data_IF_663291322561
#
_entry.id   IF_663291322561
#
_cell.length_a   1.000
_cell.length_b   1.000
_cell.length_c   1.000
_cell.angle_alpha   90.00
_cell.angle_beta   90.00
_cell.angle_gamma   90.00
#
_symmetry.space_group_name_H-M   'P 1'
#
loop_
_entity.id
_entity.type
_entity.pdbx_description
1 polymer ?
#
# COMPACT_ATOMS: atom_id res chain seq x y z
N UNK A 1 -19.86 0.31 81.25
CA UNK A 1 -18.44 1.05 80.51
C UNK A 1 -19.58 1.91 80.91
N UNK A 2 -19.31 2.98 82.04
CA UNK A 2 -19.74 3.97 82.73
C UNK A 2 -19.82 5.05 81.44
N UNK A 3 -20.95 5.71 81.55
CA UNK A 3 -21.24 6.99 80.87
C UNK A 3 -20.08 8.16 80.46
N UNK A 4 -19.79 8.22 81.78
CA UNK A 4 -18.03 9.28 81.94
C UNK A 4 -17.00 8.75 81.22
N UNK A 5 -16.73 7.59 81.21
CA UNK A 5 -15.72 7.15 79.88
C UNK A 5 -15.80 7.17 78.71
N UNK A 6 -17.14 7.24 77.92
CA UNK A 6 -17.48 7.27 76.84
C UNK A 6 -17.55 8.67 76.36
N UNK A 7 -17.74 9.64 77.67
CA UNK A 7 -17.93 11.09 77.04
C UNK A 7 -16.32 11.75 77.75
N UNK A 8 -15.41 10.83 78.36
CA UNK A 8 -14.19 11.37 78.05
C UNK A 8 -13.64 11.21 76.65
N UNK A 9 -13.75 9.79 76.64
CA UNK A 9 -12.84 9.08 75.03
C UNK A 9 -13.69 10.14 73.92
N UNK A 10 -15.08 10.65 74.04
CA UNK A 10 -15.76 11.58 73.26
C UNK A 10 -14.81 13.35 73.31
N UNK A 11 -14.59 13.66 74.14
CA UNK A 11 -13.84 15.37 74.53
C UNK A 11 -12.72 14.98 73.99
N UNK A 12 -11.67 13.72 74.22
CA UNK A 12 -9.96 13.82 74.11
C UNK A 12 -10.32 14.12 72.43
N UNK A 13 -11.18 13.20 71.77
CA UNK A 13 -11.47 13.08 70.26
C UNK A 13 -11.91 14.66 69.75
N UNK A 14 -13.04 15.31 70.23
CA UNK A 14 -13.41 16.56 70.27
C UNK A 14 -12.57 17.46 70.18
N UNK A 15 -11.48 17.57 71.13
CA UNK A 15 -10.64 18.38 71.36
C UNK A 15 -8.97 18.32 70.28
N UNK A 16 -8.74 16.87 69.94
CA UNK A 16 -7.74 16.63 69.37
C UNK A 16 -7.92 17.12 67.77
N UNK A 17 -9.61 17.05 67.26
CA UNK A 17 -9.76 17.43 66.11
C UNK A 17 -10.67 18.71 65.75
N UNK A 18 -10.60 19.36 67.07
CA UNK A 18 -10.72 20.79 67.17
C UNK A 18 -9.38 21.78 66.97
N UNK A 19 -8.83 21.21 67.28
CA UNK A 19 -7.40 21.17 67.36
C UNK A 19 -5.98 21.43 65.96
N UNK A 20 -6.90 20.15 65.32
CA UNK A 20 -6.39 19.66 64.13
C UNK A 20 -7.11 20.68 63.32
N UNK A 21 -8.07 21.12 63.46
CA UNK A 21 -8.89 22.47 62.62
C UNK A 21 -8.86 23.50 62.49
N UNK A 22 -8.35 23.40 63.34
CA UNK A 22 -8.17 25.33 63.90
C UNK A 22 -6.50 25.83 63.64
N UNK A 23 -5.64 24.46 63.18
CA UNK A 23 -4.34 24.72 63.11
C UNK A 23 -4.22 24.56 61.78
N UNK A 24 -5.57 23.44 60.96
CA UNK A 24 -5.36 23.67 59.33
C UNK A 24 -5.56 24.79 58.73
N UNK A 25 -6.90 25.40 59.31
CA UNK A 25 -7.37 26.94 58.72
C UNK A 25 -6.45 27.94 59.02
N UNK A 26 -5.36 27.48 60.44
CA UNK A 26 -4.39 29.08 60.65
C UNK A 26 -3.45 28.72 59.85
N UNK A 27 -3.16 27.39 59.27
CA UNK A 27 -1.96 27.33 57.84
C UNK A 27 -2.69 27.93 56.95
N UNK A 28 -3.83 27.41 56.49
CA UNK A 28 -4.27 28.24 55.13
C UNK A 28 -4.77 29.96 55.03
N UNK A 29 -4.93 30.84 56.52
CA UNK A 29 -5.10 31.76 56.20
C UNK A 29 -3.86 32.69 56.48
N UNK A 30 -2.67 31.95 57.10
CA UNK A 30 -0.97 32.53 56.94
C UNK A 30 -0.81 32.37 55.52
N UNK A 31 -1.05 31.70 54.78
CA UNK A 31 -0.87 30.92 53.55
C UNK A 31 -1.41 32.44 52.34
N UNK A 32 -2.97 32.56 52.82
CA UNK A 32 -3.70 33.14 51.96
C UNK A 32 -3.52 34.55 51.97
N UNK A 33 -2.57 35.00 52.87
CA UNK A 33 -1.56 36.48 53.28
C UNK A 33 -0.23 36.43 52.59
N UNK A 34 0.24 35.53 52.36
CA UNK A 34 1.78 35.31 51.81
C UNK A 34 0.97 35.52 49.95
N UNK A 35 0.45 34.80 49.83
CA UNK A 35 0.13 34.86 48.50
C UNK A 35 -0.37 36.42 47.92
N UNK A 36 -1.12 36.86 48.52
CA UNK A 36 -1.72 37.92 47.98
C UNK A 36 -0.79 39.13 48.11
N UNK A 37 0.59 39.17 48.79
CA UNK A 37 2.05 39.92 48.54
C UNK A 37 2.45 39.77 47.23
N UNK A 38 2.32 38.21 46.56
CA UNK A 38 2.91 37.88 45.11
C UNK A 38 2.15 37.17 44.26
N UNK A 39 1.39 38.63 43.51
CA UNK A 39 1.08 38.20 42.32
C UNK A 39 2.05 38.59 41.08
N UNK A 40 1.89 37.15 40.37
CA UNK A 40 3.30 36.95 38.72
C UNK A 40 4.41 36.48 39.41
N UNK A 41 3.98 35.00 39.82
CA UNK A 41 4.33 33.40 38.90
C UNK A 41 3.96 32.51 39.44
N UNK A 42 3.54 31.32 38.28
CA UNK A 42 3.46 30.68 38.19
C UNK A 42 3.91 29.16 38.63
N UNK A 43 3.34 28.70 39.51
CA UNK A 43 3.46 27.24 39.83
C UNK A 43 4.09 27.21 41.52
N UNK A 44 2.95 26.01 42.24
CA UNK A 44 3.04 25.06 43.24
C UNK A 44 4.09 24.87 44.06
N UNK A 45 3.82 25.72 45.58
CA UNK A 45 3.81 25.39 46.47
C UNK A 45 3.35 25.99 47.50
N UNK A 46 1.49 25.41 48.03
CA UNK A 46 0.62 25.60 49.02
C UNK A 46 0.76 24.71 49.04
N UNK A 47 0.86 24.64 50.87
CA UNK A 47 0.96 23.19 52.12
C UNK A 47 -0.96 22.47 51.46
N UNK A 48 -0.91 21.42 50.89
CA UNK A 48 -1.89 20.85 50.37
C UNK A 48 -2.60 20.00 51.17
N UNK A 49 -3.47 21.20 52.42
CA UNK A 49 -4.72 20.78 53.22
C UNK A 49 -5.63 20.12 52.24
N UNK A 50 -5.79 18.78 52.53
CA UNK A 50 -6.97 18.07 51.61
C UNK A 50 -8.20 18.36 51.96
N UNK A 51 -8.81 19.42 51.54
CA UNK A 51 -10.31 19.75 51.31
C UNK A 51 -11.76 18.63 51.74
N UNK A 52 -11.39 17.55 51.72
CA UNK A 52 -12.18 16.24 51.72
C UNK A 52 -11.72 16.01 53.18
N UNK A 53 -10.36 15.92 53.62
CA UNK A 53 -10.71 15.81 55.27
C UNK A 53 -10.58 17.04 56.01
N UNK A 54 -10.65 18.12 55.52
CA UNK A 54 -10.82 18.84 56.46
C UNK A 54 -12.39 18.96 56.67
N UNK A 55 -13.36 18.82 55.22
CA UNK A 55 -14.62 18.31 56.14
C UNK A 55 -14.97 17.76 56.79
N UNK A 56 -14.07 16.13 56.91
CA UNK A 56 -14.07 15.00 57.30
C UNK A 56 -14.04 15.52 58.49
N UNK A 57 -13.41 15.92 59.50
CA UNK A 57 -13.12 16.64 60.40
C UNK A 57 -13.85 17.68 60.79
N UNK A 58 -14.07 18.65 60.23
CA UNK A 58 -15.85 19.76 60.69
C UNK A 58 -16.63 18.83 60.64
N UNK A 59 -17.20 17.74 60.12
CA UNK A 59 -17.92 17.34 60.54
C UNK A 59 -18.45 15.57 61.90
N UNK A 60 -16.97 15.77 61.96
CA UNK A 60 -17.15 14.55 63.34
C UNK A 60 -16.93 15.86 64.11
N UNK A 61 -16.53 17.15 64.30
CA UNK A 61 -16.45 18.05 65.05
C UNK A 61 -18.32 18.84 65.18
N UNK A 62 -18.29 18.80 64.52
CA UNK A 62 -20.32 19.04 64.78
C UNK A 62 -20.74 18.11 65.07
N UNK A 63 -20.63 16.83 65.25
CA UNK A 63 -21.50 15.39 65.21
C UNK A 63 -20.99 15.45 67.04
N UNK A 64 -19.53 15.63 67.26
CA UNK A 64 -19.05 15.73 68.92
C UNK A 64 -19.99 16.59 69.86
N UNK A 65 -20.28 18.07 69.09
CA UNK A 65 -20.51 18.58 69.88
C UNK A 65 -22.05 18.48 69.75
N UNK A 66 -22.72 18.40 69.05
CA UNK A 66 -24.11 18.10 68.89
C UNK A 66 -24.99 16.86 70.26
N UNK A 67 -23.75 15.15 70.31
CA UNK A 67 -23.99 14.62 70.81
C UNK A 67 -23.49 14.78 72.40
N UNK A 68 -22.42 15.23 72.20
CA UNK A 68 -21.26 15.46 73.53
C UNK A 68 -22.11 16.92 74.42
N UNK A 69 -22.56 17.95 74.09
CA UNK A 69 -23.24 19.16 74.97
C UNK A 69 -24.32 18.73 76.01
N UNK A 70 -25.33 17.76 75.20
CA UNK A 70 -26.52 17.66 76.46
C UNK A 70 -25.97 16.56 77.03
N UNK A 71 -25.28 16.01 76.90
CA UNK A 71 -24.85 14.65 77.53
C UNK A 71 -24.01 15.00 78.76
N UNK A 72 -22.57 15.91 78.76
CA UNK A 72 -21.64 16.29 79.21
C UNK A 72 -22.27 17.54 80.55
N UNK A 73 -23.44 18.46 79.88
CA UNK A 73 -24.54 19.35 80.54
C UNK A 73 -24.67 18.41 81.65
N UNK A 74 -26.21 17.30 81.42
CA UNK A 74 -26.63 16.78 82.24
C UNK A 74 -25.86 15.61 83.08
N UNK A 75 -24.33 15.59 83.21
CA UNK A 75 -23.66 14.94 83.57
C UNK A 75 -23.11 15.81 84.86
N UNK A 76 -23.08 17.12 84.17
CA UNK A 76 -22.15 18.09 85.15
C UNK A 76 -23.18 18.73 86.19
N UNK A 77 -24.88 18.89 85.52
CA UNK A 77 -25.74 19.44 86.42
C UNK A 77 -25.71 18.33 87.68
N UNK A 78 -25.58 16.67 87.56
CA UNK A 78 -26.15 15.81 88.30
C UNK A 78 -24.72 15.63 89.64
N UNK A 79 -23.53 16.42 88.96
CA UNK A 79 -22.64 16.72 90.10
C UNK A 79 -22.26 17.41 90.70
N UNK A 80 -23.46 18.53 89.97
CA UNK A 80 -23.53 20.27 91.49
C UNK A 80 -24.70 19.82 91.70
N UNK A 81 -25.52 18.75 91.94
CA UNK A 81 -26.35 18.21 92.74
C UNK A 81 -26.17 18.62 94.47
N UNK A 82 -26.56 19.78 95.36
CA UNK A 82 -26.18 19.69 96.59
C UNK A 82 -27.38 19.14 97.57
N UNK A 83 -28.51 18.22 97.00
CA UNK A 83 -29.20 17.79 97.92
C UNK A 83 -28.64 16.16 98.20
N UNK A 84 -27.65 15.97 99.35
CA UNK A 84 -27.41 14.64 99.75
C UNK A 84 -28.41 13.66 99.30
N UNK A 85 -29.68 13.58 99.01
CA UNK A 85 -30.05 12.36 99.08
C UNK A 85 -30.29 12.47 97.52
N UNK A 86 -29.96 13.22 96.43
CA UNK A 86 -29.79 13.41 95.04
C UNK A 86 -28.76 13.07 94.63
N UNK A 87 -27.80 13.48 95.16
CA UNK A 87 -25.97 13.39 94.65
C UNK A 87 -25.99 11.59 94.53
N UNK A 88 -25.60 11.49 92.74
CA UNK A 88 -25.19 9.83 92.87
C UNK A 88 -23.84 9.85 92.70
N UNK A 89 -23.18 11.25 92.84
CA UNK A 89 -21.87 11.13 92.49
C UNK A 89 -20.85 11.30 93.90
N UNK A 90 -19.44 10.56 94.52
CA UNK A 90 -18.38 10.90 95.66
C UNK A 90 -17.98 12.54 94.85
N UNK A 91 -17.74 13.08 96.04
CA UNK A 91 -16.24 14.44 95.50
C UNK A 91 -15.71 14.26 94.80
N UNK A 92 -14.64 12.72 94.47
CA UNK A 92 -13.69 12.66 93.70
C UNK A 92 -14.14 12.55 92.30
N UNK A 93 -15.01 11.80 92.38
CA UNK A 93 -16.20 12.27 90.52
C UNK A 93 -17.07 13.29 90.59
N UNK A 94 -17.07 13.85 91.26
CA UNK A 94 -17.50 15.28 90.77
C UNK A 94 -16.60 16.24 90.31
N UNK A 95 -15.14 15.90 90.94
CA UNK A 95 -14.49 16.97 90.49
C UNK A 95 -13.78 16.10 89.16
N UNK A 96 -13.75 14.87 89.07
CA UNK A 96 -13.55 14.99 87.73
C UNK A 96 -14.65 15.26 86.54
N UNK A 97 -15.56 14.96 86.95
CA UNK A 97 -16.71 15.71 85.49
C UNK A 97 -16.54 17.15 85.51
N UNK A 98 -15.64 17.97 86.46
CA UNK A 98 -15.99 19.27 86.44
C UNK A 98 -14.87 19.51 85.54
N UNK A 99 -13.87 18.91 85.56
CA UNK A 99 -12.47 18.56 84.84
C UNK A 99 -12.68 18.55 83.06
N UNK A 100 -13.40 17.20 82.79
CA UNK A 100 -14.03 16.72 81.53
C UNK A 100 -15.16 18.00 80.69
N UNK A 101 -15.63 18.66 81.59
CA UNK A 101 -16.16 19.59 81.19
C UNK A 101 -15.91 21.32 80.72
N UNK A 102 -14.96 21.28 81.71
CA UNK A 102 -13.71 22.45 81.43
C UNK A 102 -13.13 21.94 79.90
N UNK A 103 -12.57 20.94 79.74
CA UNK A 103 -11.90 20.29 78.55
C UNK A 103 -12.62 20.44 77.82
N UNK A 104 -14.13 19.72 77.48
CA UNK A 104 -14.88 19.96 76.61
C UNK A 104 -14.94 21.36 76.17
N UNK A 105 -15.43 22.57 76.81
CA UNK A 105 -15.75 23.89 76.88
C UNK A 105 -14.45 24.74 76.47
N UNK A 106 -13.26 24.14 76.75
CA UNK A 106 -12.07 24.73 75.71
C UNK A 106 -11.62 24.33 74.60
N UNK A 107 -12.08 23.41 73.96
CA UNK A 107 -12.03 23.04 72.67
C UNK A 107 -13.69 23.72 72.07
N UNK A 108 -14.36 24.37 72.57
CA UNK A 108 -15.77 25.26 72.10
C UNK A 108 -15.18 26.77 71.87
N UNK A 109 -14.29 26.76 72.81
CA UNK A 109 -14.16 28.12 72.99
C UNK A 109 -12.83 28.34 72.03
N UNK A 110 -12.00 27.53 71.68
CA UNK A 110 -11.22 27.44 70.28
C UNK A 110 -11.75 27.41 69.29
N UNK A 111 -13.16 26.91 68.33
CA UNK A 111 -13.77 26.70 67.82
C UNK A 111 -14.71 28.48 67.77
N UNK A 112 -15.19 29.24 68.45
CA UNK A 112 -15.79 30.01 68.65
C UNK A 112 -15.34 30.96 69.95
N UNK A 113 -14.34 31.78 69.60
CA UNK A 113 -14.05 32.49 70.26
C UNK A 113 -14.48 33.85 71.36
N UNK A 114 -16.00 33.81 71.41
CA UNK A 114 -17.22 34.46 71.31
C UNK A 114 -17.44 34.03 73.07
N UNK A 115 -16.67 32.83 73.10
CA UNK A 115 -17.43 32.23 74.26
C UNK A 115 -15.96 32.46 74.95
N UNK A 116 -15.10 33.08 74.91
CA UNK A 116 -13.98 33.49 75.71
C UNK A 116 -13.71 34.72 76.67
N UNK A 117 -13.65 34.71 77.67
CA UNK A 117 -14.07 35.78 79.14
C UNK A 117 -13.22 37.02 78.52
N UNK A 118 -11.96 37.11 77.80
CA UNK A 118 -11.13 38.12 77.29
C UNK A 118 -11.27 39.30 76.31
N UNK A 119 -12.89 39.20 75.46
CA UNK A 119 -12.87 39.71 74.44
C UNK A 119 -13.94 40.91 74.91
N UNK A 120 -14.86 40.83 75.99
CA UNK A 120 -14.96 42.42 76.51
C UNK A 120 -14.59 43.37 76.75
N UNK A 121 -13.52 43.35 76.56
CA UNK A 121 -12.24 44.84 77.06
C UNK A 121 -12.13 45.34 75.79
N UNK A 122 -12.79 45.55 74.59
CA UNK A 122 -12.82 46.35 73.66
C UNK A 122 -13.45 47.00 72.63
N UNK A 123 -14.47 47.37 73.16
CA UNK A 123 -15.60 48.35 72.46
C UNK A 123 -16.76 49.53 73.54
N UNK A 124 -15.95 50.83 73.71
CA UNK A 124 -16.48 51.85 74.42
C UNK A 124 -17.89 51.60 74.77
N UNK A 125 -18.22 52.31 75.58
CA UNK A 125 -19.48 53.32 76.20
C UNK A 125 -21.09 52.59 77.01
N UNK A 126 -21.23 52.75 78.09
CA UNK A 126 -22.50 51.93 78.77
C UNK A 126 -23.82 52.92 78.64
N UNK A 127 -24.81 52.38 78.81
CA UNK A 127 -25.06 52.17 80.43
C UNK A 127 -26.30 51.28 81.04
N UNK A 128 -25.94 51.02 82.11
CA UNK A 128 -27.23 50.50 83.35
C UNK A 128 -28.12 49.63 82.55
N UNK A 129 -28.21 48.40 83.03
CA UNK A 129 -28.72 47.78 84.17
C UNK A 129 -27.89 45.95 84.15
N UNK A 130 -27.88 45.31 84.91
CA UNK A 130 -27.62 43.99 85.30
C UNK A 130 -25.68 43.86 85.10
N UNK A 131 -25.49 43.67 85.76
CA UNK A 131 -23.74 43.29 85.75
C UNK A 131 -24.11 41.23 85.48
N UNK A 132 -24.23 40.92 84.34
CA UNK A 132 -24.31 39.60 84.11
C UNK A 132 -22.77 39.04 83.90
N UNK A 133 -21.99 39.01 84.99
CA UNK A 133 -20.87 38.41 84.70
C UNK A 133 -21.19 37.17 84.71
N UNK A 134 -21.40 36.73 83.30
CA UNK A 134 -22.01 35.28 82.57
C UNK A 134 -20.40 34.54 82.45
N UNK A 135 -19.90 34.09 83.61
CA UNK A 135 -18.90 32.75 83.28
C UNK A 135 -19.37 32.14 82.27
N UNK A 136 -18.37 31.59 81.14
CA UNK A 136 -18.69 31.35 79.64
C UNK A 136 -19.41 29.86 79.86
N UNK A 137 -18.81 28.91 81.25
CA UNK A 137 -18.72 27.72 82.01
C UNK A 137 -20.89 27.59 82.08
N UNK A 138 -20.83 28.73 82.75
CA UNK A 138 -22.63 28.83 82.98
C UNK A 138 -23.98 29.15 81.47
N UNK A 139 -23.02 29.83 80.81
CA UNK A 139 -23.74 29.89 79.37
C UNK A 139 -23.92 28.37 78.80
N UNK A 140 -23.26 27.33 78.85
CA UNK A 140 -23.23 26.26 78.00
C UNK A 140 -24.39 25.01 79.39
N UNK A 141 -24.90 25.63 80.87
CA UNK A 141 -24.91 24.76 81.59
C UNK A 141 -26.82 25.80 81.92
N UNK A 142 -27.05 26.42 80.57
CA UNK A 142 -28.44 27.39 80.76
C UNK A 142 -29.44 26.31 79.65
N UNK A 143 -30.90 26.23 79.90
CA UNK A 143 -32.04 25.56 79.33
C UNK A 143 -32.20 26.13 78.11
N UNK A 144 -31.83 27.49 78.07
CA UNK A 144 -31.59 27.93 76.51
C UNK A 144 -30.48 27.93 75.37
N UNK A 145 -29.31 27.27 75.93
CA UNK A 145 -28.29 26.77 75.33
C UNK A 145 -28.58 26.06 73.95
N UNK A 146 -28.60 27.02 72.79
CA UNK A 146 -28.48 26.35 71.01
C UNK A 146 -27.24 26.08 70.58
N UNK A 147 -26.98 24.69 70.11
CA UNK A 147 -26.05 23.89 70.03
C UNK A 147 -25.42 24.63 68.45
N UNK A 148 -26.39 24.85 67.32
CA UNK A 148 -26.95 25.40 66.22
C UNK A 148 -25.85 26.38 66.17
N UNK A 149 -26.28 27.75 66.96
CA UNK A 149 -25.62 28.52 66.97
C UNK A 149 -24.10 28.57 67.36
N UNK A 150 -23.65 27.38 67.87
CA UNK A 150 -21.79 27.20 67.90
C UNK A 150 -21.75 26.96 66.36
N UNK A 151 -22.40 26.17 65.69
CA UNK A 151 -21.82 25.29 64.85
C UNK A 151 -21.94 26.78 63.96
N UNK A 152 -22.80 27.29 63.54
CA UNK A 152 -23.13 28.67 62.76
C UNK A 152 -22.13 29.86 62.63
N UNK A 153 -21.40 30.08 64.02
CA UNK A 153 -20.61 30.99 64.30
C UNK A 153 -18.97 30.56 64.70
N UNK A 154 -18.83 29.52 63.88
CA UNK A 154 -17.56 29.24 63.80
C UNK A 154 -16.73 29.30 62.57
N UNK A 155 -15.49 30.38 62.67
CA UNK A 155 -14.90 30.67 61.33
C UNK A 155 -14.32 29.44 60.79
N UNK A 156 -13.54 28.31 61.84
CA UNK A 156 -13.39 27.20 60.85
C UNK A 156 -13.84 26.22 60.18
N UNK A 157 -15.11 25.92 61.16
CA UNK A 157 -16.16 25.43 60.76
C UNK A 157 -16.81 25.39 59.16
N UNK A 158 -16.76 26.95 58.74
CA UNK A 158 -16.95 27.74 57.76
C UNK A 158 -16.43 27.82 56.52
N UNK A 159 -14.94 27.73 57.22
CA UNK A 159 -13.90 28.17 55.93
C UNK A 159 -13.64 26.39 55.48
N UNK A 160 -14.05 25.67 56.36
CA UNK A 160 -13.29 24.25 55.73
C UNK A 160 -14.52 24.05 54.70
N UNK A 161 -16.01 24.00 55.27
CA UNK A 161 -17.05 24.08 53.90
C UNK A 161 -16.77 24.46 53.26
N UNK A 162 -16.44 25.63 52.89
CA UNK A 162 -16.16 26.98 52.38
C UNK A 162 -15.45 26.51 51.20
N UNK A 163 -13.82 26.14 51.86
CA UNK A 163 -12.97 25.12 50.38
C UNK A 163 -13.69 23.85 50.10
N UNK A 164 -14.49 23.15 50.88
CA UNK A 164 -14.62 21.92 50.51
C UNK A 164 -16.06 22.22 49.18
N UNK A 165 -16.83 23.18 49.43
CA UNK A 165 -17.45 23.84 48.27
C UNK A 165 -17.02 24.12 47.22
N UNK A 166 -15.85 24.86 47.50
CA UNK A 166 -15.01 25.52 45.94
C UNK A 166 -14.20 24.33 45.27
N UNK A 167 -13.80 23.43 46.20
CA UNK A 167 -13.08 22.08 45.60
C UNK A 167 -14.49 21.04 45.09
N UNK A 168 -15.05 20.46 45.37
CA UNK A 168 -16.49 20.21 44.24
C UNK A 168 -16.77 20.99 43.27
N UNK A 169 -17.26 21.81 43.05
CA UNK A 169 -17.58 23.17 42.02
C UNK A 169 -16.54 22.94 41.12
N UNK A 170 -15.07 22.73 41.20
CA UNK A 170 -13.70 23.00 40.72
C UNK A 170 -13.68 21.96 39.80
N UNK A 171 -13.77 20.21 40.69
CA UNK A 171 -13.54 18.96 40.11
C UNK A 171 -14.84 18.74 39.34
N UNK A 172 -16.22 19.52 39.55
CA UNK A 172 -16.97 19.19 38.70
C UNK A 172 -17.09 19.94 37.30
N UNK A 173 -16.46 21.23 37.38
CA UNK A 173 -16.05 22.17 36.17
C UNK A 173 -15.11 21.26 35.18
N UNK A 174 -13.87 20.44 36.05
CA UNK A 174 -13.18 19.86 35.01
C UNK A 174 -13.49 18.76 34.81
N UNK A 175 -14.50 17.73 34.85
CA UNK A 175 -15.26 16.47 34.75
C UNK A 175 -16.32 16.86 33.54
N UNK A 176 -16.89 18.30 33.53
CA UNK A 176 -17.35 18.07 32.76
C UNK A 176 -16.76 18.53 31.51
N UNK A 177 -15.70 19.18 31.95
CA UNK A 177 -14.51 19.51 30.57
C UNK A 177 -14.22 18.31 29.87
N UNK A 178 -12.95 17.07 31.06
CA UNK A 178 -12.63 16.50 30.43
C UNK A 178 -14.20 15.32 29.46
N UNK A 179 -15.36 15.01 29.74
CA UNK A 179 -16.44 14.63 28.95
C UNK A 179 -16.86 15.34 27.78
N UNK A 180 -16.63 16.67 27.80
CA UNK A 180 -16.92 17.21 26.45
C UNK A 180 -15.56 17.22 25.95
N UNK A 181 -14.10 16.88 25.83
CA UNK A 181 -13.26 16.96 24.97
C UNK A 181 -13.37 15.36 24.49
N UNK A 182 -13.68 14.27 25.49
CA UNK A 182 -13.26 13.12 24.83
C UNK A 182 -14.87 12.53 24.48
N UNK A 183 -15.92 13.66 24.00
CA UNK A 183 -17.24 13.14 23.40
C UNK A 183 -16.39 13.90 21.59
N UNK A 184 -16.13 15.04 21.64
CA UNK A 184 -15.12 15.80 20.74
C UNK A 184 -14.62 14.88 20.14
N UNK A 185 -13.61 14.60 20.77
CA UNK A 185 -12.81 13.77 19.95
C UNK A 185 -12.68 12.35 19.67
N UNK A 186 -14.13 11.64 20.56
CA UNK A 186 -14.91 10.56 19.85
C UNK A 186 -15.46 10.46 18.37
N UNK A 187 -16.28 11.71 18.29
CA UNK A 187 -16.76 12.11 17.01
C UNK A 187 -15.61 12.31 16.11
N UNK A 188 -14.62 12.97 16.54
CA UNK A 188 -13.67 13.83 15.24
C UNK A 188 -13.07 12.10 14.68
N UNK A 189 -12.76 11.19 15.68
CA UNK A 189 -12.34 9.78 15.25
C UNK A 189 -13.25 9.05 14.26
N UNK A 190 -14.99 9.02 14.70
CA UNK A 190 -15.78 8.32 14.05
C UNK A 190 -15.77 8.71 12.62
N UNK A 191 -16.15 10.35 12.40
CA UNK A 191 -15.88 11.03 10.91
C UNK A 191 -14.59 10.45 10.28
N UNK A 192 -13.42 10.41 10.57
CA UNK A 192 -12.10 10.27 10.37
C UNK A 192 -12.26 8.84 9.45
N UNK A 193 -12.74 8.14 10.20
CA UNK A 193 -13.05 6.42 9.99
C UNK A 193 -14.32 6.76 8.84
N UNK A 194 -15.16 7.54 8.92
CA UNK A 194 -15.89 7.16 7.61
C UNK A 194 -15.73 7.79 6.38
N UNK A 195 -14.43 9.02 6.88
CA UNK A 195 -14.01 9.58 5.37
C UNK A 195 -12.98 8.20 4.73
N UNK A 196 -11.93 7.72 5.34
CA UNK A 196 -11.27 6.76 5.11
C UNK A 196 -12.65 5.93 4.68
N UNK A 197 -13.46 5.32 4.88
CA UNK A 197 -14.19 4.03 3.93
C UNK A 197 -15.01 4.85 2.74
N UNK A 198 -15.57 6.04 3.02
CA UNK A 198 -15.56 6.88 1.53
C UNK A 198 -14.53 7.10 0.75
N UNK A 199 -13.67 6.97 0.84
CA UNK A 199 -12.28 7.41 -0.40
C UNK A 199 -11.95 6.31 -0.71
N UNK A 200 -11.77 5.28 0.30
CA UNK A 200 -11.45 4.02 -0.64
C UNK A 200 -12.72 3.21 -1.31
N UNK A 201 -13.69 3.11 -1.41
CA UNK A 201 -15.21 3.06 -2.00
C UNK A 201 -15.00 3.97 -3.22
N UNK A 202 -14.20 5.20 -3.47
CA UNK A 202 -14.60 6.13 -4.32
C UNK A 202 -13.18 5.46 -5.04
N UNK A 203 -11.98 5.26 -4.65
CA UNK A 203 -10.81 5.13 -5.43
C UNK A 203 -11.11 3.42 -6.05
N UNK A 204 -12.12 2.59 -5.07
CA UNK A 204 -12.36 1.64 -6.09
C UNK A 204 -12.96 1.20 -6.96
N UNK A 205 -14.07 2.28 -7.29
CA UNK A 205 -15.10 2.39 -8.11
C UNK A 205 -14.23 2.86 -9.45
N UNK A 206 -13.59 3.94 -9.37
CA UNK A 206 -12.90 4.49 -10.59
C UNK A 206 -11.11 3.46 -10.60
N UNK A 207 -11.26 2.52 -9.55
CA UNK A 207 -9.64 1.65 -10.03
C UNK A 207 -11.19 0.37 -11.19
N UNK A 208 -12.52 0.17 -11.07
CA UNK A 208 -13.36 -0.44 -11.68
C UNK A 208 -13.34 -0.05 -13.28
N UNK A 209 -13.45 0.98 -12.96
CA UNK A 209 -13.70 1.70 -14.86
C UNK A 209 -12.17 2.00 -15.20
N UNK A 210 -11.13 1.89 -14.42
CA UNK A 210 -10.16 2.31 -15.27
C UNK A 210 -9.60 0.55 -15.72
N UNK A 211 -9.71 -0.18 -15.46
CA UNK A 211 -9.13 -1.72 -15.90
C UNK A 211 -10.53 -1.91 -16.79
N UNK A 212 -11.73 -1.66 -16.86
CA UNK A 212 -12.71 -1.87 -17.88
C UNK A 212 -12.17 -0.92 -18.97
N UNK A 213 -11.59 0.29 -18.76
CA UNK A 213 -11.35 0.61 -19.93
C UNK A 213 -9.99 -0.03 -20.69
N UNK A 214 -9.04 0.02 -19.88
CA UNK A 214 -7.62 -1.08 -20.48
C UNK A 214 -8.18 -1.93 -20.97
N UNK A 215 -9.49 -2.89 -20.62
CA UNK A 215 -9.67 -3.96 -20.68
C UNK A 215 -10.04 -4.02 -22.62
N UNK A 216 -11.03 -2.88 -22.60
CA UNK A 216 -11.33 -2.06 -23.55
C UNK A 216 -10.27 -2.08 -24.89
N UNK A 217 -8.91 -1.67 -24.15
CA UNK A 217 -8.27 -0.62 -25.38
C UNK A 217 -7.04 -2.42 -25.41
N UNK A 218 -6.64 -2.96 -24.67
CA UNK A 218 -6.37 -4.09 -24.83
C UNK A 218 -7.10 -5.10 -26.01
N UNK A 219 -8.19 -5.18 -25.69
CA UNK A 219 -9.33 -5.89 -26.96
C UNK A 219 -9.14 -5.11 -28.22
N UNK A 220 -9.28 -3.66 -28.54
CA UNK A 220 -9.10 -3.04 -29.49
C UNK A 220 -7.38 -3.53 -30.04
N UNK A 221 -6.83 -3.44 -29.46
CA UNK A 221 -5.24 -3.36 -29.69
C UNK A 221 -4.81 -4.97 -30.25
N UNK A 222 -5.46 -5.81 -29.84
CA UNK A 222 -5.50 -7.54 -30.30
C UNK A 222 -6.08 -7.33 -31.27
N UNK A 223 -7.46 -6.96 -31.71
CA UNK A 223 -8.04 -6.90 -32.86
C UNK A 223 -7.13 -6.20 -34.01
N UNK A 224 -6.75 -5.19 -33.90
CA UNK A 224 -5.59 -4.20 -34.62
C UNK A 224 -4.37 -4.99 -34.92
N UNK A 225 -4.06 -5.68 -34.41
CA UNK A 225 -3.15 -6.95 -34.91
C UNK A 225 -3.19 -7.90 -35.18
N UNK A 226 -4.61 -8.28 -34.64
CA UNK A 226 -4.90 -9.88 -35.86
C UNK A 226 -5.07 -8.94 -37.30
N UNK A 227 -6.28 -8.19 -37.23
CA UNK A 227 -6.14 -7.41 -38.76
C UNK A 227 -5.02 -7.17 -39.78
N UNK A 228 -3.67 -6.72 -38.76
CA UNK A 228 -2.85 -6.46 -39.28
C UNK A 228 -2.18 -7.66 -39.83
N UNK A 229 -2.05 -8.68 -39.47
CA UNK A 229 -1.88 -9.90 -39.49
C UNK A 229 -2.31 -10.65 -40.97
N UNK A 230 -3.44 -10.50 -40.64
CA UNK A 230 -4.38 -11.11 -41.60
C UNK A 230 -4.07 -10.64 -43.26
N UNK A 231 -3.95 -9.43 -43.09
CA UNK A 231 -3.75 -8.52 -44.29
C UNK A 231 -2.24 -8.66 -45.07
N UNK A 232 -1.15 -8.61 -43.94
CA UNK A 232 -0.42 -9.13 -44.47
C UNK A 232 0.20 -10.62 -44.69
N UNK A 233 -1.15 -11.30 -44.45
CA UNK A 233 -0.89 -12.84 -44.74
C UNK A 233 -1.58 -12.85 -46.03
N UNK A 234 -2.61 -11.92 -46.23
CA UNK A 234 -3.08 -11.91 -47.59
C UNK A 234 -2.74 -11.41 -48.68
N UNK A 235 -1.28 -10.23 -48.87
CA UNK A 235 -0.11 -9.75 -49.00
C UNK A 235 0.64 -11.09 -50.14
N UNK A 236 0.88 -11.49 -48.84
CA UNK A 236 2.28 -12.52 -49.28
C UNK A 236 1.39 -13.58 -49.83
N UNK A 237 0.15 -14.10 -49.53
CA UNK A 237 -0.72 -15.27 -50.72
C UNK A 237 -0.86 -14.80 -51.66
N UNK A 238 -1.01 -13.09 -52.55
CA UNK A 238 -1.14 -12.46 -53.45
C UNK A 238 0.30 -12.84 -54.03
N UNK A 239 1.21 -12.43 -53.97
CA UNK A 239 2.35 -12.39 -53.87
C UNK A 239 3.04 -13.77 -54.73
N UNK A 240 2.60 -14.97 -53.66
CA UNK A 240 3.05 -15.74 -53.83
C UNK A 240 2.42 -16.58 -55.28
N UNK A 241 1.06 -16.06 -55.67
CA UNK A 241 0.61 -16.48 -56.71
C UNK A 241 0.74 -15.62 -58.06
N UNK A 242 0.72 -14.54 -57.67
CA UNK A 242 1.94 -13.80 -58.92
C UNK A 242 3.25 -14.15 -59.52
N UNK A 243 4.35 -14.61 -58.55
CA UNK A 243 5.53 -15.25 -58.67
C UNK A 243 5.10 -15.89 -59.06
N UNK A 244 4.60 -17.21 -58.85
CA UNK A 244 4.15 -18.71 -59.87
C UNK A 244 4.03 -18.13 -60.71
N UNK A 245 3.07 -17.45 -61.18
CA UNK A 245 1.91 -16.78 -62.69
C UNK A 245 3.17 -16.77 -63.21
N UNK A 246 3.87 -15.39 -62.68
CA UNK A 246 5.12 -14.95 -63.69
C UNK A 246 6.35 -15.80 -64.19
N UNK A 247 6.66 -16.75 -63.24
CA UNK A 247 7.63 -17.88 -63.29
C UNK A 247 6.93 -18.87 -64.35
N UNK A 248 5.88 -19.09 -64.56
CA UNK A 248 5.01 -19.90 -65.39
C UNK A 248 4.86 -19.62 -66.67
N UNK A 249 4.76 -18.01 -66.92
CA UNK A 249 4.54 -17.18 -67.88
C UNK A 249 6.23 -17.62 -68.68
N UNK A 250 7.31 -17.23 -67.97
CA UNK A 250 8.22 -17.09 -68.46
C UNK A 250 8.87 -18.91 -68.61
N UNK A 251 8.19 -19.65 -68.29
CA UNK A 251 8.55 -20.95 -68.00
C UNK A 251 7.92 -21.18 -69.70
N UNK A 252 6.37 -20.62 -70.36
CA UNK A 252 5.88 -21.16 -71.49
C UNK A 252 6.84 -20.62 -72.45
N UNK A 253 7.88 -19.41 -72.13
CA UNK A 253 8.50 -18.96 -73.40
C UNK A 253 9.35 -20.18 -73.75
N UNK A 254 9.95 -21.31 -73.07
CA UNK A 254 10.48 -22.86 -73.81
C UNK A 254 9.42 -23.75 -73.17
N UNK A 255 8.66 -23.35 -74.81
CA UNK A 255 8.20 -24.33 -75.88
C UNK A 255 8.85 -25.11 -76.12
N UNK A 256 9.97 -25.26 -76.56
CA UNK A 256 10.67 -26.10 -77.50
C UNK A 256 11.86 -25.84 -76.72
N UNK A 257 12.69 -27.36 -76.26
CA UNK A 257 14.06 -27.49 -75.60
C UNK A 257 15.51 -27.02 -76.42
N UNK A 258 15.08 -26.83 -77.95
CA UNK A 258 16.13 -26.28 -79.15
C UNK A 258 16.58 -24.92 -78.45
N UNK A 259 15.42 -23.99 -77.67
CA UNK A 259 15.52 -22.76 -77.64
C UNK A 259 16.15 -22.25 -76.30
N UNK A 260 17.00 -23.55 -75.47
CA UNK A 260 17.50 -22.65 -74.21
C UNK A 260 18.63 -22.68 -74.69
N UNK A 261 19.54 -23.20 -75.48
CA UNK A 261 21.09 -22.81 -75.49
C UNK A 261 20.56 -20.87 -75.88
N UNK A 262 19.93 -20.40 -76.26
CA UNK A 262 19.63 -18.98 -76.75
C UNK A 262 19.11 -18.52 -75.39
N UNK A 263 18.29 -18.45 -75.21
CA UNK A 263 17.72 -18.44 -74.33
C UNK A 263 19.04 -17.89 -72.68
N UNK A 264 19.73 -18.46 -73.06
CA UNK A 264 20.80 -18.65 -71.45
C UNK A 264 21.97 -17.63 -72.30
N UNK A 265 22.26 -17.89 -73.34
CA UNK A 265 23.18 -16.82 -73.96
C UNK A 265 22.38 -15.65 -73.43
N UNK A 266 21.18 -15.45 -73.59
CA UNK A 266 20.80 -13.88 -73.77
C UNK A 266 20.76 -13.67 -71.95
N UNK A 267 20.54 -14.36 -71.19
CA UNK A 267 19.94 -14.19 -69.42
C UNK A 267 21.68 -14.21 -68.71
N UNK A 268 23.10 -14.69 -69.40
CA UNK A 268 24.06 -15.12 -68.81
C UNK A 268 24.80 -14.99 -69.93
N UNK A 269 25.58 -13.93 -70.18
CA UNK A 269 26.42 -13.27 -71.55
C UNK A 269 27.89 -13.78 -71.11
N UNK A 270 28.18 -14.15 -69.70
CA UNK A 270 29.15 -14.86 -69.48
C UNK A 270 29.30 -16.75 -69.70
N UNK A 271 30.52 -16.79 -70.16
CA UNK A 271 30.85 -18.14 -70.65
C UNK A 271 30.91 -18.96 -69.80
N UNK A 272 31.67 -19.08 -68.86
CA UNK A 272 32.64 -19.76 -67.50
C UNK A 272 30.72 -19.59 -66.72
N UNK A 273 30.29 -18.31 -66.24
CA UNK A 273 28.97 -18.60 -65.12
C UNK A 273 28.05 -19.48 -66.07
N UNK A 274 27.81 -19.26 -67.81
CA UNK A 274 26.69 -20.30 -68.20
C UNK A 274 27.46 -21.93 -68.26
N UNK A 275 28.32 -22.14 -68.60
CA UNK A 275 28.73 -23.53 -68.17
C UNK A 275 29.06 -23.99 -67.37
N UNK A 276 28.79 -23.32 -66.20
CA UNK A 276 28.90 -24.06 -64.67
C UNK A 276 27.59 -24.50 -64.22
N UNK A 277 26.53 -23.40 -64.71
CA UNK A 277 24.98 -23.68 -64.95
C UNK A 277 24.41 -24.87 -65.20
N UNK A 278 25.18 -24.77 -66.37
CA UNK A 278 24.59 -25.85 -68.02
C UNK A 278 25.06 -27.66 -66.75
N UNK A 279 26.18 -27.53 -66.63
CA UNK A 279 26.74 -28.17 -66.18
C UNK A 279 26.13 -28.97 -64.56
N UNK A 280 25.47 -27.98 -64.04
CA UNK A 280 24.76 -28.04 -62.71
C UNK A 280 23.46 -28.73 -63.04
N UNK A 281 22.53 -28.06 -64.01
CA UNK A 281 21.16 -28.41 -64.25
C UNK A 281 21.28 -30.28 -65.09
N UNK A 282 22.52 -30.46 -65.66
CA UNK A 282 22.76 -31.40 -66.55
C UNK A 282 22.97 -32.84 -65.38
N UNK A 283 23.78 -32.30 -64.37
CA UNK A 283 23.86 -33.50 -63.24
C UNK A 283 22.78 -33.85 -62.37
N UNK A 284 21.94 -32.44 -62.80
CA UNK A 284 20.42 -32.55 -61.48
C UNK A 284 19.62 -33.92 -62.83
N UNK A 285 19.38 -33.19 -64.02
CA UNK A 285 19.07 -34.14 -64.68
C UNK A 285 19.33 -35.04 -65.12
N UNK A 286 20.89 -35.88 -64.74
CA UNK A 286 21.06 -37.36 -65.21
C UNK A 286 21.08 -37.89 -63.67
N UNK A 287 20.99 -37.13 -62.51
CA UNK A 287 20.34 -37.65 -61.21
C UNK A 287 19.11 -38.07 -61.07
N UNK A 288 18.16 -37.15 -61.61
CA UNK A 288 16.76 -37.70 -61.85
C UNK A 288 16.17 -38.86 -62.34
N UNK A 289 17.23 -38.62 -63.73
CA UNK A 289 16.73 -40.12 -64.09
C UNK A 289 17.31 -41.58 -63.86
N UNK A 290 18.68 -41.21 -63.29
CA UNK A 290 18.95 -42.41 -62.22
C UNK A 290 18.68 -42.80 -61.34
N UNK A 291 18.21 -41.72 -60.42
CA UNK A 291 17.74 -41.99 -58.61
C UNK A 291 16.65 -40.97 -58.56
N UNK A 292 15.17 -41.77 -59.48
CA UNK A 292 13.87 -41.14 -59.53
C UNK A 292 13.42 -40.79 -57.80
N UNK A 293 13.92 -41.61 -56.73
CA UNK A 293 13.66 -41.71 -55.44
C UNK A 293 14.30 -40.51 -54.34
N UNK A 294 15.29 -40.17 -54.63
CA UNK A 294 16.13 -39.43 -54.10
C UNK A 294 15.60 -37.76 -53.55
N UNK A 295 15.12 -37.90 -52.05
CA UNK A 295 13.96 -36.62 -51.94
C UNK A 295 14.61 -35.39 -51.73
N UNK A 296 16.27 -35.54 -51.81
CA UNK A 296 16.80 -33.84 -51.90
C UNK A 296 17.07 -33.66 -53.22
N UNK A 297 16.74 -34.31 -54.45
CA UNK A 297 16.97 -34.07 -55.65
C UNK A 297 15.14 -33.63 -56.44
N UNK A 298 14.14 -34.32 -55.39
CA UNK A 298 13.05 -33.82 -55.73
C UNK A 298 12.28 -32.72 -54.52
N UNK A 299 12.83 -32.17 -53.97
CA UNK A 299 12.44 -31.17 -53.11
C UNK A 299 14.07 -30.42 -52.98
N UNK A 300 14.18 -29.39 -53.68
CA UNK A 300 15.20 -27.74 -54.09
C UNK A 300 15.22 -26.88 -53.22
N UNK A 301 15.73 -26.92 -51.62
CA UNK A 301 15.77 -25.82 -50.59
C UNK A 301 16.50 -24.83 -50.81
N UNK A 302 16.24 -23.24 -51.24
CA UNK A 302 16.51 -22.26 -51.33
C UNK A 302 17.52 -22.05 -50.53
N UNK A 303 17.44 -22.55 -49.16
CA UNK A 303 18.43 -21.93 -48.25
C UNK A 303 19.74 -23.22 -47.86
N UNK A 304 19.62 -24.06 -48.83
CA UNK A 304 20.75 -25.33 -48.67
C UNK A 304 21.91 -24.88 -49.42
N UNK A 305 23.11 -24.56 -48.36
CA UNK A 305 24.29 -24.27 -48.59
C UNK A 305 24.96 -24.24 -50.43
N UNK A 306 24.48 -26.07 -50.43
CA UNK A 306 25.10 -26.24 -51.71
C UNK A 306 24.16 -25.40 -53.34
N UNK A 307 22.94 -25.50 -52.62
CA UNK A 307 22.23 -25.35 -54.03
C UNK A 307 22.05 -24.30 -53.87
N UNK A 308 22.55 -23.30 -53.44
CA UNK A 308 23.20 -22.12 -53.17
C UNK A 308 24.23 -21.65 -53.94
N UNK A 309 25.03 -22.29 -53.17
CA UNK A 309 26.71 -22.23 -54.28
C UNK A 309 26.36 -22.51 -55.79
N UNK A 310 25.97 -23.96 -55.93
CA UNK A 310 25.50 -24.10 -57.52
C UNK A 310 24.73 -23.50 -58.30
N UNK A 311 23.59 -22.71 -57.66
CA UNK A 311 22.64 -21.69 -58.40
C UNK A 311 22.22 -20.09 -57.94
N UNK A 312 22.97 -19.93 -56.40
CA UNK A 312 22.46 -18.82 -56.02
C UNK A 312 21.11 -18.83 -55.47
N UNK A 313 20.36 -17.73 -54.56
CA UNK A 313 19.80 -17.21 -54.26
C UNK A 313 18.96 -16.28 -54.47
N UNK A 314 17.49 -15.91 -54.71
CA UNK A 314 16.81 -15.16 -55.46
C UNK A 314 16.35 -13.93 -54.48
N UNK A 315 16.90 -14.13 -53.38
CA UNK A 315 16.95 -12.94 -52.25
C UNK A 315 18.64 -12.29 -51.98
N UNK A 316 19.36 -12.56 -52.88
CA UNK A 316 20.77 -12.07 -52.76
C UNK A 316 21.05 -11.69 -54.17
N UNK A 317 21.40 -10.08 -54.09
CA UNK A 317 22.56 -9.49 -55.41
C UNK A 317 23.32 -8.88 -54.56
N UNK A 318 24.26 -8.27 -55.68
CA UNK A 318 25.20 -7.18 -55.08
C UNK A 318 25.28 -5.73 -55.87
N UNK A 319 25.27 -5.23 -55.19
CA UNK A 319 25.01 -3.55 -55.71
C UNK A 319 26.04 -3.27 -55.17
N UNK A 320 27.61 -3.06 -55.71
CA UNK A 320 28.64 -3.00 -55.90
C UNK A 320 28.74 -1.14 -56.16
N UNK A 321 29.00 -0.67 -54.90
CA UNK A 321 28.74 1.00 -55.31
C UNK A 321 29.87 1.45 -55.78
N UNK A 322 30.84 0.94 -56.38
CA UNK A 322 32.33 1.41 -56.55
C UNK A 322 32.07 1.02 -58.14
N UNK A 323 31.89 0.24 -58.77
CA UNK A 323 32.08 -0.41 -59.92
C UNK A 323 30.71 -0.63 -60.92
N UNK A 324 29.31 -0.20 -60.70
CA UNK A 324 28.19 -0.43 -61.30
C UNK A 324 27.95 -2.44 -61.67
N UNK A 325 28.49 -2.78 -61.06
CA UNK A 325 28.98 -4.37 -62.03
C UNK A 325 27.81 -5.13 -61.06
N UNK A 326 26.43 -5.10 -61.77
CA UNK A 326 25.36 -6.38 -61.01
C UNK A 326 25.84 -7.54 -60.77
N UNK A 327 25.82 -8.30 -59.78
CA UNK A 327 26.25 -9.26 -59.90
C UNK A 327 25.05 -10.43 -60.34
N UNK A 328 25.69 -11.31 -61.38
CA UNK A 328 24.77 -12.24 -62.30
C UNK A 328 24.42 -13.96 -61.28
N UNK A 329 24.39 -13.30 -59.79
CA UNK A 329 23.85 -14.89 -59.36
C UNK A 329 22.35 -14.11 -59.22
N UNK A 330 21.62 -13.25 -59.41
CA UNK A 330 20.20 -12.72 -59.85
C UNK A 330 19.80 -13.41 -61.14
N UNK A 331 20.46 -13.06 -62.14
CA UNK A 331 20.04 -13.99 -63.44
C UNK A 331 20.65 -15.47 -63.52
N UNK A 332 21.71 -15.66 -63.00
CA UNK A 332 22.05 -17.56 -62.49
C UNK A 332 20.65 -18.51 -61.76
N UNK A 333 20.21 -17.81 -60.94
CA UNK A 333 19.15 -18.36 -60.25
C UNK A 333 17.79 -17.99 -61.22
N UNK A 334 17.96 -16.91 -61.56
CA UNK A 334 16.34 -16.86 -62.52
C UNK A 334 16.75 -18.01 -63.34
N UNK A 335 17.63 -18.37 -64.44
CA UNK A 335 17.56 -18.66 -65.32
C UNK A 335 17.55 -20.10 -64.65
N UNK A 336 18.01 -20.69 -63.70
CA UNK A 336 18.21 -22.29 -62.99
C UNK A 336 16.48 -22.05 -62.63
N UNK A 337 15.67 -21.31 -62.00
CA UNK A 337 14.28 -22.02 -61.92
C UNK A 337 13.64 -21.69 -63.01
N UNK A 338 14.17 -20.67 -63.99
CA UNK A 338 12.97 -21.30 -65.31
C UNK A 338 13.48 -22.65 -65.52
N UNK A 339 14.54 -23.18 -65.76
CA UNK A 339 15.06 -24.71 -66.30
C UNK A 339 14.36 -25.54 -65.44
N UNK A 340 14.30 -25.22 -63.75
CA UNK A 340 13.31 -26.23 -63.10
C UNK A 340 12.04 -26.68 -63.21
N UNK A 341 11.20 -25.52 -63.66
CA UNK A 341 10.09 -25.35 -63.97
C UNK A 341 9.57 -26.22 -65.10
N UNK A 342 10.52 -26.04 -66.09
CA UNK A 342 10.64 -26.81 -67.33
C UNK A 342 10.78 -28.36 -67.40
N UNK A 343 11.50 -28.59 -66.27
CA UNK A 343 11.75 -30.00 -65.90
C UNK A 343 10.48 -30.50 -64.53
N UNK A 344 9.49 -29.53 -64.65
CA UNK A 344 8.49 -29.84 -63.26
C UNK A 344 8.51 -29.50 -62.30
N UNK A 345 9.03 -28.66 -62.07
CA UNK A 345 9.26 -28.30 -60.55
C UNK A 345 8.42 -26.92 -60.53
N UNK A 346 7.75 -27.35 -58.97
CA UNK A 346 6.84 -25.94 -58.94
C UNK A 346 7.45 -25.41 -57.60
N UNK A 347 7.23 -24.20 -57.34
CA UNK A 347 7.32 -23.78 -55.99
C UNK A 347 6.70 -23.75 -55.08
N UNK A 348 7.21 -23.94 -53.75
CA UNK A 348 6.09 -24.14 -52.66
C UNK A 348 6.96 -23.80 -51.61
N UNK A 349 6.03 -23.20 -50.30
CA UNK A 349 6.57 -22.35 -49.01
C UNK A 349 6.31 -23.59 -48.24
N UNK A 350 7.12 -23.38 -46.83
CA UNK A 350 7.04 -24.23 -45.58
C UNK A 350 6.32 -23.10 -45.02
N UNK A 351 5.29 -23.91 -43.47
CA UNK A 351 4.57 -23.04 -42.55
C UNK A 351 5.55 -23.07 -41.47
N UNK A 352 6.99 -23.26 -41.83
CA UNK A 352 7.41 -23.08 -39.95
C UNK A 352 8.48 -22.62 -40.49
N UNK A 353 9.23 -21.63 -39.59
CA UNK A 353 10.30 -20.51 -39.56
C UNK A 353 12.02 -21.34 -40.27
N UNK A 354 12.31 -20.50 -41.29
CA UNK A 354 13.39 -21.37 -41.06
C UNK A 354 15.01 -20.35 -41.07
N UNK A 355 15.91 -21.03 -41.16
CA UNK A 355 17.22 -20.21 -40.59
C UNK A 355 16.97 -18.91 -42.25
N UNK A 356 16.93 -17.64 -41.89
CA UNK A 356 17.07 -16.62 -42.97
C UNK A 356 18.60 -16.64 -43.33
N UNK A 357 18.74 -16.27 -44.87
CA UNK A 357 19.76 -16.38 -45.38
C UNK A 357 20.36 -15.07 -45.03
N UNK A 358 20.06 -14.05 -44.54
CA UNK A 358 20.83 -12.99 -43.79
C UNK A 358 21.27 -13.49 -42.69
N UNK A 359 20.87 -14.20 -42.08
CA UNK A 359 21.49 -14.75 -40.77
C UNK A 359 22.94 -15.65 -41.19
N UNK A 360 22.44 -16.57 -42.28
CA UNK A 360 23.65 -17.86 -42.78
C UNK A 360 24.71 -16.19 -42.99
N UNK A 361 24.11 -14.98 -43.88
CA UNK A 361 25.47 -14.23 -44.78
C UNK A 361 26.26 -13.63 -43.81
N UNK A 362 26.08 -13.04 -42.50
CA UNK A 362 26.43 -12.58 -41.06
C UNK A 362 27.29 -13.20 -40.58
N UNK A 363 27.40 -14.60 -40.55
CA UNK A 363 28.53 -15.85 -40.32
C UNK A 363 29.68 -15.58 -41.02
N UNK A 364 31.01 -15.97 -40.03
CA UNK A 364 32.10 -16.31 -40.50
C UNK A 364 32.26 -17.12 -41.74
N UNK A 365 31.57 -18.41 -41.33
CA UNK A 365 31.24 -19.80 -42.54
C UNK A 365 30.74 -19.12 -44.29
N UNK A 366 29.84 -17.70 -43.96
CA UNK A 366 29.80 -17.14 -45.08
C UNK A 366 31.21 -16.55 -46.52
N UNK A 367 32.72 -16.41 -46.06
CA UNK A 367 33.07 -16.22 -46.66
C UNK A 367 33.84 -17.15 -46.98
N UNK A 368 33.52 -18.20 -46.76
CA UNK A 368 34.37 -20.14 -47.68
C UNK A 368 32.81 -20.43 -48.75
N UNK A 369 31.62 -20.09 -48.25
CA UNK A 369 30.21 -20.27 -49.00
C UNK A 369 30.47 -19.18 -50.65
N UNK A 370 31.23 -19.84 -51.92
CA UNK A 370 31.10 -19.47 -52.75
C UNK A 370 29.99 -19.70 -53.73
N UNK A 371 29.30 -17.88 -54.05
CA UNK A 371 28.25 -18.32 -55.15
C UNK A 371 28.46 -18.10 -56.58
N UNK A 372 27.54 -18.46 -57.15
CA UNK A 372 28.12 -19.22 -58.99
C UNK A 372 28.63 -17.58 -59.28
N UNK A 373 28.76 -16.22 -59.08
CA UNK A 373 29.54 -15.16 -59.45
C UNK A 373 30.62 -15.57 -58.90
N UNK A 374 31.17 -16.38 -58.50
CA UNK A 374 32.67 -16.31 -58.14
C UNK A 374 33.11 -16.03 -56.68
N UNK A 375 32.40 -14.74 -56.27
CA UNK A 375 32.19 -14.08 -55.14
C UNK A 375 31.73 -14.74 -53.59
N UNK A 376 31.92 -14.38 -52.31
CA UNK A 376 31.48 -15.07 -51.14
C UNK A 376 30.25 -14.59 -50.60
N UNK A 377 29.21 -15.38 -49.79
CA UNK A 377 28.11 -14.93 -49.62
C UNK A 377 27.98 -13.21 -48.92
N UNK A 378 29.32 -13.65 -47.79
CA UNK A 378 29.21 -12.31 -46.92
C UNK A 378 28.95 -11.08 -48.47
N UNK A 379 29.48 -10.89 -49.14
CA UNK A 379 29.39 -10.08 -49.85
C UNK A 379 28.61 -9.23 -50.88
N UNK A 380 27.63 -10.10 -50.49
CA UNK A 380 26.07 -10.35 -51.30
C UNK A 380 25.37 -9.29 -50.35
N UNK A 381 24.01 -8.58 -51.01
CA UNK A 381 23.69 -7.61 -50.25
C UNK A 381 21.80 -8.17 -50.05
N UNK A 382 21.72 -9.03 -48.88
CA UNK A 382 20.03 -9.33 -49.01
C UNK A 382 19.08 -8.73 -49.38
N UNK A 383 17.92 -8.82 -49.76
CA UNK A 383 16.94 -7.77 -50.45
C UNK A 383 15.85 -9.08 -50.07
N UNK A 384 15.10 -9.07 -49.25
CA UNK A 384 14.15 -9.93 -48.53
C UNK A 384 13.23 -10.13 -50.05
N UNK A 385 12.42 -11.54 -50.46
CA UNK A 385 11.20 -11.77 -51.18
C UNK A 385 10.00 -11.50 -50.85
N UNK A 386 10.07 -11.67 -49.52
CA UNK A 386 8.80 -11.86 -48.12
C UNK A 386 9.23 -12.23 -47.18
N UNK A 387 8.19 -13.02 -46.57
CA UNK A 387 8.23 -14.24 -45.14
C UNK A 387 9.26 -15.16 -44.63
N UNK A 388 10.34 -14.71 -45.11
CA UNK A 388 11.32 -15.47 -45.18
C UNK A 388 11.53 -15.82 -43.44
N UNK A 389 11.29 -14.90 -42.72
CA UNK A 389 11.50 -15.68 -40.98
C UNK A 389 10.39 -16.10 -41.25
N UNK A 390 9.87 -16.58 -41.14
CA UNK A 390 8.44 -17.47 -41.24
C UNK A 390 8.41 -18.55 -42.10
N UNK A 391 8.76 -18.72 -43.31
CA UNK A 391 8.56 -19.82 -44.27
C UNK A 391 9.99 -19.60 -45.21
N UNK A 392 10.08 -20.93 -45.81
CA UNK A 392 11.53 -21.38 -46.67
C UNK A 392 10.46 -21.43 -47.93
N UNK A 393 11.27 -21.11 -48.93
CA UNK A 393 10.85 -21.56 -50.09
C UNK A 393 11.50 -22.57 -50.67
N UNK A 394 11.13 -23.18 -51.42
CA UNK A 394 11.52 -24.63 -52.08
C UNK A 394 10.65 -25.05 -53.73
N UNK A 395 11.35 -25.64 -54.40
CA UNK A 395 10.98 -26.14 -55.27
C UNK A 395 10.73 -27.33 -55.18
N UNK A 396 9.64 -27.99 -55.57
CA UNK A 396 9.12 -29.38 -55.82
C UNK A 396 8.68 -30.60 -56.57
N UNK A 397 9.22 -31.41 -57.21
CA UNK A 397 8.71 -32.16 -58.31
C UNK A 397 7.64 -32.51 -58.37
N UNK A 398 6.64 -32.04 -59.63
CA UNK A 398 5.25 -32.30 -59.95
C UNK A 398 5.67 -33.04 -60.67
N UNK A 399 6.09 -34.20 -61.54
CA UNK A 399 6.24 -35.26 -62.00
C UNK A 399 5.36 -35.77 -62.46
N UNK A 400 4.08 -36.19 -63.55
CA UNK A 400 3.35 -36.85 -64.26
C UNK A 400 3.30 -38.33 -63.74
N UNK A 401 2.42 -39.00 -62.87
CA UNK A 401 2.39 -40.27 -62.64
C UNK A 401 2.14 -40.83 -63.70
N UNK A 402 3.41 -41.57 -63.66
CA UNK A 402 3.45 -42.95 -64.45
C UNK A 402 2.39 -43.93 -64.10
N UNK A 403 1.66 -44.06 -63.42
CA UNK A 403 0.73 -45.35 -63.57
C UNK A 403 -0.43 -44.34 -63.80
N UNK A 404 -0.97 -43.21 -63.71
CA UNK A 404 -2.43 -42.49 -64.15
C UNK A 404 -1.54 -41.85 -65.71
N UNK A 405 -1.17 -41.31 -65.87
CA UNK A 405 -0.95 -40.79 -67.48
C UNK A 405 0.25 -40.97 -67.36
N UNK A 406 0.45 -42.12 -68.37
CA UNK A 406 1.81 -42.69 -68.73
C UNK A 406 1.70 -41.96 -70.07
N UNK A 407 1.50 -41.56 -71.21
CA UNK A 407 1.60 -40.58 -71.95
C UNK A 407 2.22 -39.66 -71.78
N UNK A 408 1.75 -38.93 -70.64
CA UNK A 408 2.16 -37.60 -70.15
C UNK A 408 3.62 -37.96 -69.36
N UNK A 409 4.15 -38.71 -68.63
CA UNK A 409 4.78 -39.07 -68.00
C UNK A 409 6.33 -39.43 -69.30
N UNK A 410 6.09 -40.37 -70.21
CA UNK A 410 6.69 -40.42 -71.45
C UNK A 410 6.96 -38.96 -72.39
N UNK A 411 5.97 -38.12 -72.45
CA UNK A 411 6.18 -36.87 -72.83
C UNK A 411 7.00 -36.07 -71.97
N UNK A 412 7.24 -36.26 -70.71
CA UNK A 412 7.96 -35.31 -69.80
C UNK A 412 9.11 -35.96 -69.88
N UNK A 413 9.71 -37.77 -69.70
CA UNK A 413 10.56 -38.01 -70.05
C UNK A 413 11.79 -37.72 -71.21
N UNK A 414 11.18 -38.20 -72.40
CA UNK A 414 11.86 -37.79 -73.52
C UNK A 414 11.85 -35.98 -73.55
N UNK A 415 11.35 -35.16 -72.95
CA UNK A 415 11.93 -33.70 -72.91
C UNK A 415 13.12 -33.54 -71.80
N UNK A 416 13.19 -34.44 -71.22
CA UNK A 416 14.22 -34.38 -69.82
C UNK A 416 15.82 -35.09 -70.57
N UNK A 417 15.53 -35.79 -71.64
CA UNK A 417 16.46 -36.54 -72.56
C UNK A 417 16.74 -35.84 -73.35
N UNK A 418 15.80 -34.91 -74.07
CA UNK A 418 16.01 -33.83 -75.17
C UNK A 418 17.16 -32.51 -74.34
N UNK A 419 16.75 -31.98 -73.18
CA UNK A 419 17.54 -31.54 -72.48
C UNK A 419 18.61 -32.00 -72.13
N UNK A 420 18.81 -33.00 -71.49
CA UNK A 420 20.31 -33.12 -71.25
C UNK A 420 21.01 -33.15 -72.82
N UNK A 421 20.52 -33.13 -73.84
CA UNK A 421 21.27 -33.61 -75.07
C UNK A 421 21.80 -32.23 -75.43
N UNK A 422 20.37 -31.35 -75.94
CA UNK A 422 21.29 -29.85 -75.58
C UNK A 422 21.80 -29.50 -74.65
N UNK A 423 21.76 -29.89 -73.44
CA UNK A 423 22.88 -29.44 -72.15
C UNK A 423 24.19 -29.97 -72.63
N UNK A 424 24.43 -31.27 -73.07
CA UNK A 424 26.15 -31.77 -73.36
C UNK A 424 26.56 -31.28 -74.57
N UNK A 425 25.59 -30.66 -75.76
CA UNK A 425 26.33 -29.95 -76.91
C UNK A 425 26.75 -28.33 -76.32
N UNK A 426 26.01 -27.59 -75.52
CA UNK A 426 26.19 -26.46 -75.07
C UNK A 426 28.00 -27.00 -74.00
N UNK A 427 28.33 -27.79 -73.26
CA UNK A 427 28.78 -28.30 -72.57
C UNK A 427 30.14 -27.97 -73.62
N UNK A 428 29.86 -29.31 -74.89
CA UNK A 428 31.00 -29.47 -75.35
C UNK A 428 31.43 -28.43 -76.41
N UNK A 429 30.90 -26.95 -77.15
CA UNK A 429 31.36 -26.14 -77.40
C UNK A 429 31.91 -24.70 -76.50
#
# INVERSE_FOLDING_TARGET
>A
MTEYKKLVALTDLFTADVASLCDAVALINSSDKAERQIVDTVAASGTDVDPEQLFLVSSRISQSITDGCPRIRKMVLKAREVDPNRQIYNETMCGKIEELFKSFCSGLQQLAPAFSPEVAELQSSPPENEEVNANPFAVLLDNHFNVDTVLEQSPALQKAEDLHNQYILKRAKEEAWQSRVAQKLADVVTFERQSRFFIAAEEKLERVAFVEEKRGDRLRIICLLEERETAKWNDELQRRDTEQKLLHERTKSINDVAIIPSLLIRALPDTVVRRNLVGHIQKLIKALLRTPEDLNIRRLRNNNEHLMCDYGNPCLSVINSTDERQCSCASVVNAAEMLWCRMGYSIRYTNVPNRCVESMRLEKRAEELILPCGLPLSVHTYSPLGFEDYSERFFELMEPNAMETPDDWMAWYNMMQGMDHVLNEILSC
#
